data_IF_048754369629
#
_entry.id   IF_048754369629
#
_cell.length_a   1.000
_cell.length_b   1.000
_cell.length_c   1.000
_cell.angle_alpha   90.00
_cell.angle_beta   90.00
_cell.angle_gamma   90.00
#
_symmetry.space_group_name_H-M   'P 1'
#
loop_
_entity.id
_entity.type
_entity.pdbx_description
1 polymer ?
#
# COMPACT_ATOMS: atom_id res chain seq x y z
N UNK A 1 -8.55 -0.80 -40.79
CA UNK A 1 -7.54 -1.79 -41.45
C UNK A 1 -8.35 -3.13 -41.24
N UNK A 2 -8.39 -3.87 -42.48
CA UNK A 2 -9.53 -5.26 -42.12
C UNK A 2 -8.71 -5.84 -43.11
N UNK A 3 -8.72 -7.24 -42.46
CA UNK A 3 -8.66 -8.22 -42.97
C UNK A 3 -9.18 -9.53 -42.86
N UNK A 4 -9.89 -9.75 -43.98
CA UNK A 4 -11.22 -11.23 -43.43
C UNK A 4 -9.97 -12.50 -43.41
N UNK A 5 -10.46 -13.70 -42.99
CA UNK A 5 -10.80 -15.16 -44.02
C UNK A 5 -10.73 -15.98 -43.04
N UNK A 6 -11.83 -17.41 -43.40
CA UNK A 6 -11.90 -18.47 -43.09
C UNK A 6 -11.66 -19.28 -43.51
N UNK A 7 -12.24 -20.65 -43.52
CA UNK A 7 -12.41 -21.25 -43.02
C UNK A 7 -11.37 -22.67 -42.81
N UNK A 8 -12.09 -24.57 -42.71
CA UNK A 8 -11.61 -25.12 -41.77
C UNK A 8 -11.52 -26.43 -42.44
N UNK A 9 -10.58 -27.23 -41.08
CA UNK A 9 -10.00 -29.01 -41.71
C UNK A 9 -11.10 -30.02 -41.15
N UNK A 10 -11.76 -30.42 -41.85
CA UNK A 10 -11.83 -32.12 -41.66
C UNK A 10 -10.80 -33.06 -42.53
N UNK A 11 -10.73 -34.65 -41.10
CA UNK A 11 -10.46 -35.72 -41.78
C UNK A 11 -10.99 -36.79 -40.91
N UNK A 12 -10.82 -37.55 -41.14
CA UNK A 12 -11.34 -38.96 -41.67
C UNK A 12 -11.37 -40.08 -41.14
N UNK A 13 -11.85 -41.01 -41.85
CA UNK A 13 -11.77 -42.64 -41.46
C UNK A 13 -12.16 -43.35 -40.12
N UNK A 14 -12.97 -44.70 -39.90
CA UNK A 14 -13.50 -45.32 -40.91
C UNK A 14 -14.59 -46.16 -40.81
N UNK A 15 -15.48 -46.59 -41.39
CA UNK A 15 -16.85 -47.40 -41.22
C UNK A 15 -16.60 -49.14 -41.10
N UNK A 16 -17.53 -49.81 -40.39
CA UNK A 16 -17.67 -50.85 -40.71
C UNK A 16 -19.09 -51.33 -40.55
N UNK A 17 -19.58 -52.39 -41.63
CA UNK A 17 -20.67 -52.77 -42.05
C UNK A 17 -21.15 -53.94 -41.57
N UNK A 18 -22.18 -54.38 -41.45
CA UNK A 18 -22.64 -56.02 -41.40
C UNK A 18 -23.64 -55.97 -41.42
N UNK A 19 -24.50 -56.19 -42.14
CA UNK A 19 -26.19 -56.07 -42.51
C UNK A 19 -26.29 -58.03 -42.82
N UNK A 20 -27.03 -58.83 -42.09
CA UNK A 20 -27.39 -59.54 -42.74
C UNK A 20 -29.03 -59.96 -42.58
N UNK A 21 -30.35 -59.87 -43.10
CA UNK A 21 -31.56 -60.53 -43.44
C UNK A 21 -31.34 -61.89 -43.09
N UNK A 22 -32.26 -62.87 -42.89
CA UNK A 22 -33.26 -63.79 -43.16
C UNK A 22 -33.84 -64.97 -42.07
N UNK A 23 -34.75 -65.13 -41.42
CA UNK A 23 -35.74 -65.74 -42.94
C UNK A 23 -36.28 -67.14 -43.11
N UNK A 24 -36.52 -67.89 -42.65
CA UNK A 24 -37.53 -69.10 -42.86
C UNK A 24 -37.48 -70.08 -41.35
N UNK A 25 -39.00 -70.24 -41.12
CA UNK A 25 -39.99 -70.85 -41.92
C UNK A 25 -39.50 -72.27 -42.58
N UNK A 26 -39.61 -73.45 -42.48
CA UNK A 26 -40.10 -75.01 -42.73
C UNK A 26 -41.22 -75.61 -42.83
N UNK A 27 -42.34 -75.81 -42.23
CA UNK A 27 -43.31 -76.57 -42.82
C UNK A 27 -43.15 -77.41 -43.37
N UNK A 28 -43.02 -78.66 -43.07
CA UNK A 28 -43.38 -80.16 -44.17
C UNK A 28 -43.51 -81.33 -43.51
N UNK A 29 -44.02 -82.71 -44.30
CA UNK A 29 -45.24 -82.45 -43.70
C UNK A 29 -45.13 -84.29 -43.94
N UNK A 30 -46.75 -84.57 -43.64
CA UNK A 30 -47.50 -85.72 -43.42
C UNK A 30 -47.15 -87.28 -44.57
N UNK A 31 -47.15 -88.13 -44.01
CA UNK A 31 -47.40 -89.66 -44.96
C UNK A 31 -45.94 -90.47 -45.13
N UNK A 32 -45.37 -91.84 -44.63
CA UNK A 32 -46.90 -92.53 -45.23
C UNK A 32 -46.44 -94.30 -44.64
N UNK A 33 -47.57 -94.98 -44.96
CA UNK A 33 -47.59 -96.22 -44.09
C UNK A 33 -46.51 -97.69 -44.25
N UNK A 34 -45.97 -98.13 -43.23
CA UNK A 34 -45.85 -99.65 -43.50
C UNK A 34 -46.41 -100.47 -42.36
N UNK A 35 -47.14 -101.35 -42.51
CA UNK A 35 -47.88 -102.48 -41.95
C UNK A 35 -46.91 -102.78 -41.08
N UNK A 36 -46.87 -103.17 -40.12
CA UNK A 36 -46.35 -104.22 -38.89
C UNK A 36 -47.14 -105.50 -38.41
N UNK A 37 -47.45 -106.46 -38.39
CA UNK A 37 -48.32 -107.18 -38.54
C UNK A 37 -48.94 -107.62 -37.34
N UNK A 38 -50.26 -107.72 -36.62
CA UNK A 38 -50.66 -108.21 -35.70
C UNK A 38 -49.82 -109.86 -35.53
N UNK A 39 -49.19 -109.92 -34.24
CA UNK A 39 -48.98 -111.23 -33.76
C UNK A 39 -49.49 -111.01 -32.38
N UNK A 40 -50.76 -111.52 -32.21
CA UNK A 40 -51.53 -111.80 -30.75
C UNK A 40 -50.38 -112.66 -30.26
N UNK A 41 -49.86 -111.87 -29.40
CA UNK A 41 -49.17 -112.52 -28.13
C UNK A 41 -50.04 -113.45 -27.14
N UNK A 42 -50.00 -114.47 -26.59
CA UNK A 42 -50.83 -115.27 -25.96
C UNK A 42 -50.63 -114.51 -24.28
N UNK A 43 -51.68 -114.09 -23.72
CA UNK A 43 -51.41 -114.06 -22.28
C UNK A 43 -51.09 -114.76 -21.52
N UNK A 44 -50.03 -114.64 -21.30
CA UNK A 44 -48.96 -115.33 -19.66
C UNK A 44 -49.10 -114.90 -18.73
N UNK A 45 -50.32 -115.64 -17.85
CA UNK A 45 -50.48 -115.48 -16.73
C UNK A 45 -49.35 -116.01 -15.79
N UNK A 46 -48.70 -114.37 -15.41
CA UNK A 46 -47.41 -114.62 -14.67
C UNK A 46 -47.67 -113.54 -13.74
N UNK A 47 -48.06 -113.97 -12.72
CA UNK A 47 -48.07 -114.11 -10.96
C UNK A 47 -46.33 -113.35 -10.65
N UNK A 48 -46.20 -112.72 -10.01
CA UNK A 48 -45.09 -112.60 -8.97
C UNK A 48 -43.98 -111.60 -9.82
N UNK A 49 -44.40 -110.47 -10.19
CA UNK A 49 -43.22 -109.55 -9.74
C UNK A 49 -43.93 -108.37 -8.79
N UNK A 50 -44.25 -108.14 -7.55
CA UNK A 50 -45.31 -107.67 -6.01
C UNK A 50 -45.43 -106.25 -6.90
N UNK A 51 -46.98 -106.13 -6.73
CA UNK A 51 -47.59 -104.67 -6.95
C UNK A 51 -46.92 -103.87 -6.48
N UNK A 52 -46.82 -104.04 -4.87
CA UNK A 52 -45.60 -102.92 -4.16
C UNK A 52 -44.64 -102.58 -5.06
N UNK A 53 -43.53 -103.72 -5.44
CA UNK A 53 -42.38 -102.40 -5.65
C UNK A 53 -42.22 -101.67 -7.56
N UNK A 54 -43.33 -102.07 -7.77
CA UNK A 54 -44.12 -100.74 -9.22
C UNK A 54 -44.70 -99.94 -7.93
N UNK A 55 -45.73 -99.89 -7.43
CA UNK A 55 -46.05 -98.70 -6.53
C UNK A 55 -44.70 -98.09 -5.36
N UNK A 56 -43.94 -98.99 -5.36
CA UNK A 56 -42.81 -98.20 -4.64
C UNK A 56 -41.69 -97.43 -5.55
N UNK A 57 -41.66 -97.75 -6.62
CA UNK A 57 -40.59 -97.21 -7.43
C UNK A 57 -41.72 -95.96 -8.19
N UNK A 58 -43.12 -96.38 -8.62
CA UNK A 58 -43.77 -95.09 -8.62
C UNK A 58 -43.80 -93.37 -7.51
N UNK A 59 -43.71 -93.87 -6.23
CA UNK A 59 -43.51 -93.07 -5.01
C UNK A 59 -42.25 -92.45 -5.15
N UNK A 60 -41.40 -93.40 -5.72
CA UNK A 60 -39.77 -92.60 -5.57
C UNK A 60 -39.45 -91.70 -6.50
N UNK A 61 -39.93 -92.06 -7.80
CA UNK A 61 -40.54 -91.05 -9.18
C UNK A 61 -41.43 -89.88 -8.49
N UNK A 62 -42.11 -90.21 -7.98
CA UNK A 62 -43.33 -89.09 -7.39
C UNK A 62 -42.42 -88.29 -6.66
N UNK A 63 -42.00 -88.62 -5.97
CA UNK A 63 -40.76 -88.03 -4.42
C UNK A 63 -40.05 -87.52 -5.79
N UNK A 64 -39.03 -88.23 -6.20
CA UNK A 64 -37.81 -87.38 -6.90
C UNK A 64 -38.81 -86.26 -7.96
N UNK A 65 -39.89 -86.46 -8.61
CA UNK A 65 -40.25 -85.46 -9.00
C UNK A 65 -40.62 -83.99 -8.43
N UNK A 66 -41.26 -84.51 -7.05
CA UNK A 66 -41.89 -83.51 -5.99
C UNK A 66 -40.02 -82.68 -5.56
N UNK A 67 -39.23 -83.58 -5.19
CA UNK A 67 -37.80 -82.81 -4.69
C UNK A 67 -37.01 -81.79 -5.45
N UNK A 68 -37.48 -82.58 -7.08
CA UNK A 68 -36.42 -81.78 -8.29
C UNK A 68 -37.05 -80.65 -8.24
N UNK A 69 -38.72 -81.07 -8.23
CA UNK A 69 -39.70 -79.10 -8.49
C UNK A 69 -39.33 -78.36 -7.56
N UNK A 70 -39.21 -78.68 -6.04
CA UNK A 70 -39.25 -78.00 -5.01
C UNK A 70 -38.06 -77.48 -4.70
N UNK A 71 -36.44 -78.05 -5.42
CA UNK A 71 -35.14 -77.68 -5.31
C UNK A 71 -35.11 -76.56 -6.26
N UNK A 72 -35.46 -76.93 -8.23
CA UNK A 72 -35.50 -76.04 -8.71
C UNK A 72 -36.50 -74.51 -8.30
N UNK A 73 -37.44 -74.82 -7.71
CA UNK A 73 -38.33 -73.16 -7.00
C UNK A 73 -37.26 -72.86 -5.78
N UNK A 74 -36.65 -73.42 -5.46
CA UNK A 74 -35.65 -72.95 -4.38
C UNK A 74 -34.79 -72.18 -4.94
N UNK A 75 -33.84 -72.73 -5.71
CA UNK A 75 -33.15 -72.28 -6.60
C UNK A 75 -33.30 -70.71 -7.51
N UNK A 76 -34.54 -70.87 -8.22
CA UNK A 76 -35.13 -70.08 -8.66
C UNK A 76 -35.57 -68.73 -8.26
N UNK A 77 -36.15 -69.21 -6.56
CA UNK A 77 -36.23 -67.70 -5.70
C UNK A 77 -34.89 -67.36 -5.55
N UNK A 78 -34.02 -68.21 -4.91
CA UNK A 78 -32.64 -67.41 -4.34
C UNK A 78 -32.12 -66.61 -5.86
N UNK A 79 -31.93 -67.16 -7.12
CA UNK A 79 -31.63 -66.17 -8.35
C UNK A 79 -32.67 -65.05 -8.68
N UNK A 80 -33.79 -65.08 -7.80
CA UNK A 80 -34.66 -64.08 -8.18
C UNK A 80 -34.21 -62.73 -7.09
N UNK A 81 -33.93 -63.34 -5.98
CA UNK A 81 -33.64 -62.53 -4.91
C UNK A 81 -32.18 -61.85 -4.97
N UNK A 82 -30.93 -62.37 -5.67
CA UNK A 82 -29.22 -62.29 -6.03
C UNK A 82 -30.05 -60.99 -7.35
N UNK A 83 -30.92 -61.61 -8.30
CA UNK A 83 -31.10 -60.91 -9.58
C UNK A 83 -32.34 -59.14 -8.96
N UNK A 84 -32.97 -59.25 -7.94
CA UNK A 84 -32.76 -57.89 -7.49
C UNK A 84 -32.11 -57.18 -6.26
N UNK A 85 -31.40 -57.80 -5.47
CA UNK A 85 -29.84 -57.17 -5.21
C UNK A 85 -29.31 -56.65 -6.58
N UNK A 86 -28.65 -57.22 -7.16
CA UNK A 86 -28.24 -56.36 -8.96
C UNK A 86 -28.65 -55.40 -9.19
N UNK A 87 -30.33 -55.27 -9.12
CA UNK A 87 -30.89 -54.00 -9.16
C UNK A 87 -31.01 -53.14 -8.57
N UNK A 88 -30.81 -52.82 -7.15
CA UNK A 88 -30.31 -52.43 -6.60
C UNK A 88 -29.27 -51.76 -6.40
N UNK A 89 -27.94 -52.65 -6.49
CA UNK A 89 -26.34 -52.16 -6.85
C UNK A 89 -26.38 -51.09 -8.07
N UNK A 90 -26.72 -51.42 -9.20
CA UNK A 90 -26.88 -50.55 -10.64
C UNK A 90 -27.57 -49.52 -10.06
N UNK A 91 -28.74 -49.21 -9.49
CA UNK A 91 -29.49 -47.79 -8.79
C UNK A 91 -28.15 -47.19 -8.23
N UNK A 92 -27.98 -47.95 -7.13
CA UNK A 92 -26.56 -46.86 -6.30
C UNK A 92 -25.36 -46.70 -7.27
N UNK A 93 -25.10 -47.31 -8.21
CA UNK A 93 -23.99 -47.12 -9.17
C UNK A 93 -24.05 -45.88 -9.62
N UNK A 94 -25.63 -45.83 -10.28
CA UNK A 94 -25.77 -44.47 -11.24
C UNK A 94 -25.93 -43.26 -9.96
N UNK A 95 -26.38 -43.52 -8.88
CA UNK A 95 -26.38 -42.02 -7.79
C UNK A 95 -24.80 -42.19 -7.77
N UNK A 96 -23.88 -42.71 -7.34
CA UNK A 96 -22.43 -42.65 -6.99
C UNK A 96 -21.48 -41.95 -8.48
N UNK A 97 -22.33 -42.50 -9.64
CA UNK A 97 -21.69 -41.23 -10.85
C UNK A 97 -22.60 -39.77 -10.96
N UNK A 98 -23.56 -40.10 -10.87
CA UNK A 98 -24.46 -38.32 -10.53
C UNK A 98 -23.66 -37.61 -9.30
N UNK A 99 -22.91 -38.01 -8.47
CA UNK A 99 -22.58 -37.56 -6.99
C UNK A 99 -21.21 -37.38 -7.64
N UNK A 100 -20.18 -38.26 -8.11
CA UNK A 100 -18.68 -37.62 -9.15
C UNK A 100 -18.97 -36.75 -9.74
N UNK A 101 -19.60 -36.87 -11.14
CA UNK A 101 -20.16 -35.69 -11.66
C UNK A 101 -20.05 -34.49 -10.91
N UNK A 102 -20.98 -34.30 -10.09
CA UNK A 102 -20.98 -33.26 -9.21
C UNK A 102 -19.87 -32.65 -7.89
N UNK A 103 -19.06 -33.61 -7.76
CA UNK A 103 -17.98 -33.16 -7.20
C UNK A 103 -16.84 -32.73 -8.05
N UNK A 104 -16.84 -32.92 -9.58
CA UNK A 104 -15.63 -32.75 -10.64
C UNK A 104 -15.94 -31.57 -10.37
N UNK A 105 -17.55 -31.02 -10.74
CA UNK A 105 -17.95 -29.65 -11.76
C UNK A 105 -17.42 -28.65 -10.16
N UNK A 106 -17.42 -28.88 -8.97
CA UNK A 106 -17.86 -28.71 -8.21
C UNK A 106 -15.82 -27.91 -7.68
N UNK A 107 -15.18 -28.89 -8.26
CA UNK A 107 -13.47 -29.19 -7.85
C UNK A 107 -13.15 -28.16 -8.80
N UNK A 108 -13.61 -27.90 -9.99
CA UNK A 108 -12.90 -27.35 -11.55
C UNK A 108 -13.49 -25.75 -10.74
N UNK A 109 -14.40 -25.26 -10.13
CA UNK A 109 -15.16 -24.70 -9.68
C UNK A 109 -14.23 -24.01 -8.66
N UNK A 110 -13.81 -24.75 -7.82
CA UNK A 110 -12.92 -24.43 -6.31
C UNK A 110 -11.31 -23.86 -7.31
N UNK A 111 -11.17 -24.64 -7.97
CA UNK A 111 -9.69 -24.52 -8.67
C UNK A 111 -9.66 -23.27 -9.42
N UNK A 112 -10.18 -22.53 -10.06
CA UNK A 112 -10.39 -21.35 -10.49
C UNK A 112 -10.48 -20.07 -9.58
N UNK A 113 -11.22 -20.36 -8.87
CA UNK A 113 -11.29 -19.24 -7.84
C UNK A 113 -10.16 -19.14 -6.73
N UNK A 114 -9.60 -20.65 -6.61
CA UNK A 114 -8.38 -20.38 -5.65
C UNK A 114 -7.43 -19.88 -6.49
N UNK A 115 -7.05 -20.39 -7.83
CA UNK A 115 -6.22 -19.36 -9.08
C UNK A 115 -6.69 -18.02 -9.04
N UNK A 116 -7.96 -17.51 -8.65
CA UNK A 116 -8.08 -16.03 -8.87
C UNK A 116 -7.92 -15.00 -7.56
N UNK A 117 -8.12 -15.89 -6.82
CA UNK A 117 -7.51 -14.79 -5.57
C UNK A 117 -5.55 -15.19 -5.39
N UNK A 118 -5.15 -16.09 -5.92
CA UNK A 118 -4.16 -16.53 -5.96
C UNK A 118 -3.12 -14.65 -6.49
N UNK A 119 -3.78 -14.44 -7.77
CA UNK A 119 -3.67 -13.91 -8.37
C UNK A 119 -3.90 -12.37 -7.81
N UNK A 120 -4.79 -11.82 -7.14
CA UNK A 120 -5.59 -10.97 -6.64
C UNK A 120 -4.51 -10.70 -5.26
N UNK A 121 -3.79 -11.90 -4.40
CA UNK A 121 -2.99 -12.01 -3.73
C UNK A 121 -1.60 -11.66 -3.78
N UNK A 122 -1.09 -11.92 -5.25
CA UNK A 122 -0.06 -11.28 -6.02
C UNK A 122 0.29 -9.59 -6.43
N UNK A 123 -0.73 -9.03 -6.83
CA UNK A 123 -0.97 -7.72 -7.18
C UNK A 123 -1.21 -6.57 -5.56
N UNK A 124 -2.38 -7.50 -4.62
CA UNK A 124 -1.91 -6.76 -3.25
C UNK A 124 -0.45 -7.11 -2.52
N UNK A 125 0.32 -8.25 -3.10
CA UNK A 125 1.71 -7.52 -2.64
C UNK A 125 2.88 -6.98 -3.40
N UNK A 126 2.25 -6.67 -4.36
CA UNK A 126 3.45 -5.62 -5.15
C UNK A 126 2.85 -4.04 -4.69
N UNK A 127 1.53 -4.30 -4.73
CA UNK A 127 0.91 -2.97 -4.13
C UNK A 127 1.48 -2.31 -2.68
N UNK A 128 1.76 -3.30 -1.68
CA UNK A 128 2.12 -3.24 -0.80
C UNK A 128 3.67 -2.77 -0.65
N UNK A 129 4.67 -3.49 -1.49
CA UNK A 129 5.90 -3.41 -1.82
C UNK A 129 6.20 -1.89 -2.17
N UNK A 130 4.89 -1.42 -3.36
CA UNK A 130 5.23 0.25 -3.75
C UNK A 130 4.79 0.99 -2.98
N UNK A 131 4.26 0.89 -1.75
CA UNK A 131 4.20 1.72 -0.61
C UNK A 131 5.13 1.97 0.76
N UNK A 132 5.09 0.48 0.75
CA UNK A 132 6.72 0.28 1.72
C UNK A 132 7.61 1.22 1.34
N UNK A 133 8.23 0.78 -0.20
CA UNK A 133 9.13 1.73 -0.51
C UNK A 133 8.98 3.76 -0.40
N UNK A 134 7.46 3.81 -0.86
CA UNK A 134 7.29 5.16 -1.22
C UNK A 134 6.98 6.00 0.31
N UNK A 135 6.60 4.96 1.53
CA UNK A 135 6.74 5.45 2.63
C UNK A 135 8.30 5.36 3.13
N UNK A 136 9.42 4.59 2.88
CA UNK A 136 10.65 4.69 3.43
C UNK A 136 10.94 5.69 3.09
N UNK A 137 10.79 6.45 1.68
CA UNK A 137 11.35 7.69 0.87
C UNK A 137 10.50 8.64 1.53
N UNK A 138 9.41 8.71 1.90
CA UNK A 138 8.57 9.73 2.75
C UNK A 138 9.03 9.77 4.07
N UNK A 139 9.82 8.95 4.99
CA UNK A 139 10.91 8.98 6.24
C UNK A 139 12.02 9.67 5.82
N UNK A 140 12.66 9.60 5.45
CA UNK A 140 13.99 10.22 4.18
C UNK A 140 13.60 11.27 4.64
N UNK A 141 12.72 11.66 3.65
CA UNK A 141 12.58 13.33 3.50
C UNK A 141 12.05 14.18 4.72
N UNK A 142 11.28 13.50 5.58
CA UNK A 142 10.90 14.23 6.97
C UNK A 142 12.36 14.20 7.68
N UNK A 143 12.99 13.22 7.71
CA UNK A 143 14.16 13.88 8.53
C UNK A 143 15.13 14.54 7.89
N UNK A 144 15.11 14.45 6.51
CA UNK A 144 15.92 15.42 5.99
C UNK A 144 15.67 17.28 6.25
N UNK A 145 13.95 16.87 6.26
CA UNK A 145 13.41 18.75 6.44
C UNK A 145 13.76 18.59 8.04
N UNK A 146 13.45 18.14 8.97
CA UNK A 146 14.17 18.06 10.67
C UNK A 146 15.50 18.28 10.58
N UNK A 147 16.30 17.73 9.99
CA UNK A 147 17.79 18.24 9.85
C UNK A 147 18.18 20.09 9.51
N UNK A 148 17.30 20.26 8.44
CA UNK A 148 17.41 21.18 7.66
C UNK A 148 16.63 22.75 9.08
N UNK A 149 15.47 22.35 9.63
CA UNK A 149 14.69 23.06 10.56
C UNK A 149 15.70 23.38 11.46
N UNK A 150 16.45 22.27 12.09
CA UNK A 150 18.04 22.42 13.51
C UNK A 150 18.73 23.30 13.11
N UNK A 151 18.79 23.58 11.83
CA UNK A 151 19.93 24.25 10.90
C UNK A 151 19.66 26.06 11.04
N UNK A 152 18.13 25.92 10.89
CA UNK A 152 17.59 27.42 11.00
C UNK A 152 17.19 28.33 12.17
N UNK A 153 17.44 27.08 13.68
CA UNK A 153 17.42 27.27 14.72
C UNK A 153 18.96 27.55 15.44
N UNK A 154 19.61 27.19 14.91
CA UNK A 154 20.90 27.73 14.86
C UNK A 154 21.33 29.14 14.42
N UNK A 155 20.75 29.27 13.36
CA UNK A 155 21.17 30.58 13.04
C UNK A 155 20.65 31.83 13.08
N UNK A 156 19.29 31.55 13.52
CA UNK A 156 18.17 32.51 14.26
C UNK A 156 18.85 32.87 15.94
N UNK A 157 20.25 31.83 16.67
CA UNK A 157 20.57 31.78 17.86
C UNK A 157 21.97 32.88 17.60
N UNK A 158 22.39 32.90 15.89
CA UNK A 158 23.87 33.34 15.96
C UNK A 158 23.57 35.25 15.54
N UNK A 159 21.98 35.17 15.28
CA UNK A 159 21.46 36.15 14.90
C UNK A 159 21.43 37.20 15.97
N UNK A 160 20.78 37.07 16.84
CA UNK A 160 20.41 37.35 17.95
C UNK A 160 21.76 37.53 19.36
N UNK A 161 22.83 37.03 18.91
CA UNK A 161 23.97 36.74 19.77
C UNK A 161 24.70 38.24 19.02
N UNK A 162 24.63 38.49 17.49
CA UNK A 162 25.44 39.07 17.15
C UNK A 162 24.70 40.21 17.28
N UNK A 163 23.18 40.57 16.98
CA UNK A 163 22.25 41.47 17.46
C UNK A 163 22.76 42.00 18.67
N UNK A 164 23.23 41.17 19.91
CA UNK A 164 23.66 41.77 21.05
C UNK A 164 24.68 42.10 21.32
N UNK A 165 25.74 41.83 20.18
CA UNK A 165 27.09 42.44 20.33
C UNK A 165 27.28 43.50 19.30
N UNK A 166 26.83 43.53 18.59
CA UNK A 166 26.24 45.02 17.57
C UNK A 166 25.99 46.04 18.43
N UNK A 167 24.92 46.08 19.03
CA UNK A 167 24.32 46.92 20.42
C UNK A 167 25.27 47.28 21.23
N UNK A 168 25.98 46.56 21.94
CA UNK A 168 27.21 46.82 22.54
C UNK A 168 27.86 47.14 22.20
N UNK A 169 28.26 47.16 21.11
CA UNK A 169 29.68 47.76 20.18
C UNK A 169 29.10 49.24 19.88
N UNK A 170 27.77 49.43 19.57
CA UNK A 170 27.33 50.52 19.01
C UNK A 170 27.14 51.35 20.62
N UNK A 171 27.04 50.99 21.91
CA UNK A 171 26.44 51.75 22.95
C UNK A 171 28.29 51.70 23.37
N UNK A 172 29.39 51.46 23.41
CA UNK A 172 30.92 52.12 23.46
C UNK A 172 31.09 52.69 22.69
N UNK A 173 30.96 52.75 21.50
CA UNK A 173 31.20 53.68 20.50
C UNK A 173 30.74 54.84 20.38
N UNK A 174 29.23 54.67 21.27
CA UNK A 174 28.40 56.30 21.49
C UNK A 174 28.99 57.14 22.77
N UNK A 175 29.04 55.89 23.84
CA UNK A 175 30.24 56.12 25.01
C UNK A 175 31.21 56.96 24.76
N UNK A 176 32.15 56.98 23.64
CA UNK A 176 33.33 57.29 23.76
C UNK A 176 33.27 58.34 22.57
N UNK A 177 32.34 58.44 21.57
CA UNK A 177 32.14 59.69 21.30
C UNK A 177 31.64 61.15 21.92
N UNK A 178 30.68 60.64 23.01
CA UNK A 178 29.62 61.31 24.12
C UNK A 178 31.52 62.12 25.18
N UNK A 179 32.04 60.77 25.26
CA UNK A 179 33.59 61.32 26.32
C UNK A 179 34.46 62.47 25.79
N UNK A 180 34.47 62.07 24.20
CA UNK A 180 35.64 62.99 23.89
C UNK A 180 34.74 64.49 23.32
N UNK A 181 33.40 64.48 23.36
CA UNK A 181 32.93 65.79 23.16
C UNK A 181 32.40 66.32 24.75
N UNK A 182 33.06 65.52 25.74
CA UNK A 182 32.67 66.06 27.15
C UNK A 182 33.25 67.08 27.42
N UNK A 183 34.85 67.58 26.46
CA UNK A 183 35.71 68.84 26.82
C UNK A 183 35.28 69.91 26.17
N UNK A 184 34.28 69.69 24.77
CA UNK A 184 33.75 70.09 24.03
C UNK A 184 32.77 71.58 24.59
N UNK A 185 32.87 72.94 23.84
CA UNK A 185 32.14 74.00 24.22
C UNK A 185 31.74 74.67 22.45
N UNK A 186 30.42 74.08 22.40
CA UNK A 186 29.78 74.89 21.35
C UNK A 186 29.18 76.59 21.74
N UNK A 187 30.00 77.51 20.90
CA UNK A 187 29.25 79.24 20.99
C UNK A 187 28.68 79.13 19.15
N UNK A 188 27.18 79.70 19.66
CA UNK A 188 26.30 79.60 18.31
C UNK A 188 25.89 81.08 18.48
N UNK A 189 25.69 81.54 17.17
CA UNK A 189 25.12 82.82 17.26
C UNK A 189 26.58 83.49 16.68
N UNK A 190 27.74 83.44 16.87
CA UNK A 190 28.65 84.64 16.65
C UNK A 190 28.64 85.11 15.28
N UNK A 191 28.08 86.51 14.70
CA UNK A 191 28.77 86.87 13.58
C UNK A 191 30.24 86.34 12.69
N UNK A 192 30.40 85.90 11.49
CA UNK A 192 31.70 85.60 11.05
C UNK A 192 32.12 87.04 10.71
N UNK A 193 33.05 87.26 11.14
CA UNK A 193 34.26 87.85 10.29
C UNK A 193 35.49 87.60 9.29
N UNK A 194 36.13 88.06 8.41
CA UNK A 194 37.21 87.98 7.62
C UNK A 194 37.91 88.30 8.59
N UNK A 195 39.44 86.84 8.79
CA UNK A 195 40.42 86.36 9.46
C UNK A 195 40.61 86.83 10.91
N UNK A 196 39.43 86.04 11.53
CA UNK A 196 39.01 86.50 13.05
C UNK A 196 39.77 85.20 13.26
N UNK A 197 40.30 85.13 14.77
CA UNK A 197 40.57 84.29 15.64
C UNK A 197 39.84 83.63 16.30
N UNK A 198 39.36 82.85 16.22
CA UNK A 198 38.39 81.94 16.86
C UNK A 198 38.17 81.81 18.40
N UNK A 199 39.39 81.73 19.05
CA UNK A 199 40.23 81.45 20.27
C UNK A 199 39.79 82.61 21.07
N UNK A 200 40.03 84.13 20.67
CA UNK A 200 39.77 85.32 21.07
C UNK A 200 38.71 85.44 21.75
N UNK A 201 37.46 84.76 20.92
CA UNK A 201 35.78 84.55 21.51
C UNK A 201 35.63 84.26 23.02
N UNK A 202 36.64 82.47 23.13
CA UNK A 202 36.24 82.05 24.23
C UNK A 202 37.37 82.70 25.79
N UNK A 203 38.32 83.11 25.27
CA UNK A 203 39.12 83.91 25.71
C UNK A 203 38.36 85.66 26.61
N UNK A 204 37.11 85.91 25.55
CA UNK A 204 36.59 87.04 26.22
C UNK A 204 35.65 86.70 26.96
N UNK A 205 34.65 85.78 26.65
CA UNK A 205 34.00 84.87 27.35
C UNK A 205 34.59 84.23 28.85
N UNK A 206 35.55 83.99 28.71
CA UNK A 206 36.11 83.64 30.58
C UNK A 206 35.94 85.20 30.87
N UNK A 207 36.89 85.96 30.68
CA UNK A 207 36.74 87.67 31.12
C UNK A 207 35.56 88.00 31.59
N UNK A 208 34.69 87.72 30.62
CA UNK A 208 33.28 88.37 30.96
C UNK A 208 32.54 87.43 32.38
N UNK A 209 32.93 86.23 32.09
CA UNK A 209 32.06 85.60 33.34
C UNK A 209 33.46 85.19 35.09
N UNK A 210 34.28 86.07 34.68
CA UNK A 210 35.50 85.95 35.77
C UNK A 210 36.40 84.64 35.94
N UNK A 211 36.35 84.26 35.03
CA UNK A 211 37.33 82.57 34.58
C UNK A 211 38.48 83.19 33.80
N UNK A 212 39.64 83.23 34.35
CA UNK A 212 41.04 82.76 33.66
C UNK A 212 40.71 82.00 32.79
N UNK A 213 41.04 81.99 31.33
CA UNK A 213 41.40 81.48 30.28
C UNK A 213 42.50 81.87 29.64
N UNK A 214 43.33 81.11 29.55
CA UNK A 214 44.54 81.11 28.63
C UNK A 214 44.48 80.02 27.21
N UNK A 215 45.51 80.93 25.91
CA UNK A 215 45.63 80.31 24.80
C UNK A 215 45.85 78.80 25.41
N UNK A 216 46.78 78.23 26.20
CA UNK A 216 47.31 77.16 26.24
C UNK A 216 45.96 76.28 26.74
N UNK A 217 45.25 76.91 27.37
CA UNK A 217 43.83 75.71 27.87
C UNK A 217 42.94 75.42 26.84
N UNK A 218 42.97 75.85 25.60
CA UNK A 218 42.28 75.15 24.48
C UNK A 218 43.38 74.54 23.46
N UNK A 219 42.73 73.54 23.48
CA UNK A 219 43.17 72.22 22.51
C UNK A 219 43.09 72.92 20.98
N UNK A 220 41.65 72.99 20.64
CA UNK A 220 41.65 73.01 19.58
C UNK A 220 40.54 74.24 18.97
N UNK A 221 39.87 75.25 18.44
CA UNK A 221 39.01 75.86 18.80
C UNK A 221 39.17 76.92 16.96
N UNK A 222 37.80 76.04 16.14
CA UNK A 222 37.41 76.18 14.96
C UNK A 222 35.72 76.19 14.84
N UNK A 223 35.44 77.24 13.48
CA UNK A 223 33.95 77.01 13.02
C UNK A 223 33.25 75.45 12.32
N UNK A 224 32.08 74.95 12.72
CA UNK A 224 31.63 74.17 12.47
C UNK A 224 30.14 74.28 11.75
N UNK A 225 30.38 73.74 10.37
CA UNK A 225 28.89 74.23 10.24
C UNK A 225 27.85 73.35 10.78
N UNK A 226 26.35 73.91 11.08
CA UNK A 226 25.55 73.34 11.85
C UNK A 226 24.66 72.24 11.03
N UNK A 227 24.52 71.55 11.63
CA UNK A 227 23.67 69.89 11.15
C UNK A 227 22.26 70.61 10.20
N UNK A 228 21.82 71.45 10.76
CA UNK A 228 20.92 72.07 9.94
C UNK A 228 20.86 73.45 9.65
N UNK A 229 22.04 73.86 9.14
CA UNK A 229 21.93 75.29 8.40
C UNK A 229 21.94 75.67 6.96
N UNK A 230 20.24 75.79 6.72
CA UNK A 230 20.47 76.55 5.96
C UNK A 230 21.71 77.68 5.57
N UNK A 231 21.65 77.89 4.08
CA UNK A 231 23.52 78.93 4.31
C UNK A 231 22.78 80.28 5.31
N UNK A 232 22.64 80.78 5.87
CA UNK A 232 21.64 82.02 6.25
C UNK A 232 22.51 82.06 7.70
N UNK A 233 22.11 80.88 8.47
CA UNK A 233 23.03 81.26 9.51
C UNK A 233 24.41 80.68 10.05
N UNK A 234 25.14 81.73 10.97
CA UNK A 234 26.45 81.84 11.34
C UNK A 234 27.04 80.57 11.19
N UNK A 235 27.87 79.94 11.27
CA UNK A 235 28.87 78.62 11.55
C UNK A 235 28.85 78.86 12.94
N UNK A 236 28.81 77.27 13.60
CA UNK A 236 28.75 77.52 14.91
C UNK A 236 30.27 77.13 15.75
N UNK A 237 30.98 77.91 16.47
CA UNK A 237 32.24 77.59 17.24
C UNK A 237 32.25 76.54 17.96
N UNK A 238 32.92 75.75 17.73
CA UNK A 238 33.55 74.56 18.43
C UNK A 238 34.71 74.76 19.26
N UNK A 239 34.96 74.80 20.34
CA UNK A 239 36.15 74.70 21.25
C UNK A 239 36.66 73.79 22.41
N UNK A 240 37.58 73.05 21.83
CA UNK A 240 37.88 71.93 22.60
C UNK A 240 38.86 72.20 24.00
N UNK A 241 38.72 72.11 25.37
CA UNK A 241 39.18 72.70 26.17
C UNK A 241 40.03 71.61 26.75
N UNK A 242 41.55 71.67 27.31
CA UNK A 242 42.39 70.87 28.28
C UNK A 242 41.67 70.25 29.39
N UNK A 243 40.57 70.51 30.03
CA UNK A 243 40.06 70.16 31.67
C UNK A 243 38.49 70.29 31.08
N UNK A 244 38.14 69.54 31.93
CA UNK A 244 36.33 69.19 31.80
C UNK A 244 35.70 69.97 33.09
N UNK A 245 36.69 70.14 33.97
CA UNK A 245 36.46 71.19 34.97
C UNK A 245 36.31 72.53 34.64
N UNK A 246 37.63 72.80 33.70
CA UNK A 246 37.44 74.08 32.64
C UNK A 246 36.03 74.62 32.22
N UNK A 247 35.36 73.42 31.42
CA UNK A 247 34.32 73.02 30.41
C UNK A 247 33.53 73.90 31.73
N UNK A 248 32.84 73.04 32.72
CA UNK A 248 31.92 72.94 33.28
C UNK A 248 31.91 74.19 34.13
N UNK A 249 33.12 74.69 34.83
CA UNK A 249 33.10 76.27 35.37
C UNK A 249 32.43 77.31 34.44
N UNK A 250 33.25 77.32 33.42
CA UNK A 250 32.64 77.99 31.85
C UNK A 250 30.93 78.08 32.04
N UNK A 251 30.65 76.76 31.99
CA UNK A 251 29.07 76.67 31.88
C UNK A 251 28.41 76.79 32.93
N UNK A 252 28.56 76.80 34.19
CA UNK A 252 28.31 77.31 35.63
C UNK A 252 28.27 78.47 35.39
N UNK A 253 28.84 79.44 35.51
CA UNK A 253 29.12 80.85 35.36
C UNK A 253 28.72 81.61 34.70
N UNK A 254 28.26 81.04 33.32
CA UNK A 254 27.41 81.42 32.06
C UNK A 254 25.86 81.27 32.68
N UNK A 255 25.57 80.45 33.21
CA UNK A 255 24.02 79.76 33.64
C UNK A 255 23.63 80.04 34.58
N UNK A 256 25.21 81.03 36.05
CA UNK A 256 24.42 81.51 36.87
C UNK A 256 23.42 83.20 36.55
N UNK A 257 22.37 83.49 37.03
CA UNK A 257 21.93 84.60 36.50
C UNK A 257 22.88 85.87 36.94
#
# INVERSE_FOLDING_TARGET
>A
MSVKRSPPGSRAGSPFSGESLSGSNTDLPTNDYHKITHRRRKQIDADFVSSSQLTEFKNEIMEFFNNFGNSQRKEFKSLKDEVSQIKGVKDDVTIIREQLESIKISTVKITREHSEMMNDISELKNSLNYHSAEQTTLTTRIDDVVSEIKKVDLLQQNISELQEKYESLRNEYNFMQQRDRAMNIEISQIPEKKNEIVSDYVIAIGKYTGIVISAEDLIYAHRVKSRDSDNKSPKNIVVQLKSILLRDSIISAVRQP
#
